data_IF_278987613061
#
_entry.id   IF_278987613061
#
_cell.length_a   1.000
_cell.length_b   1.000
_cell.length_c   1.000
_cell.angle_alpha   90.00
_cell.angle_beta   90.00
_cell.angle_gamma   90.00
#
_symmetry.space_group_name_H-M   'P 1'
#
loop_
_entity.id
_entity.type
_entity.pdbx_description
1 polymer ?
#
# COMPACT_ATOMS: atom_id res chain seq x y z
N UNK A 1 18.27 -10.86 8.65
CA UNK A 1 16.89 -10.21 8.55
C UNK A 1 15.90 -10.67 9.24
N UNK A 2 15.56 -12.06 9.39
CA UNK A 2 14.70 -12.62 10.03
C UNK A 2 14.96 -12.84 11.75
N UNK A 3 15.95 -13.64 11.87
CA UNK A 3 16.36 -13.12 13.09
C UNK A 3 16.27 -11.94 14.04
N UNK A 4 16.62 -11.16 13.21
CA UNK A 4 16.26 -9.45 13.74
C UNK A 4 15.06 -8.98 14.14
N UNK A 5 14.50 -9.37 12.93
CA UNK A 5 12.40 -9.00 13.34
C UNK A 5 12.06 -9.80 14.13
N UNK A 6 12.35 -10.81 14.19
CA UNK A 6 11.51 -11.76 15.14
C UNK A 6 12.46 -11.54 16.79
N UNK A 7 13.18 -10.82 16.96
CA UNK A 7 13.95 -10.68 18.54
C UNK A 7 13.05 -9.98 19.68
N UNK A 8 13.10 -9.94 20.61
CA UNK A 8 12.73 -8.97 21.31
C UNK A 8 12.37 -7.91 21.40
N UNK A 9 11.07 -6.85 21.31
CA UNK A 9 11.13 -6.19 21.23
C UNK A 9 11.35 -5.34 19.92
N UNK A 10 11.25 -6.22 18.76
CA UNK A 10 11.17 -5.87 17.41
C UNK A 10 10.11 -4.87 16.74
N UNK A 11 8.96 -4.92 17.17
CA UNK A 11 8.25 -4.47 17.17
C UNK A 11 8.11 -2.77 17.95
N UNK A 12 8.78 -3.23 18.79
CA UNK A 12 8.87 -1.10 19.09
C UNK A 12 10.14 -0.84 18.86
N UNK A 13 11.09 -1.61 17.94
CA UNK A 13 11.86 -0.99 16.38
C UNK A 13 11.21 -0.74 15.49
N UNK A 14 10.48 -1.44 14.97
CA UNK A 14 9.80 -0.96 13.94
C UNK A 14 9.32 0.05 13.84
N UNK A 15 8.50 0.60 15.01
CA UNK A 15 7.62 1.88 15.59
C UNK A 15 8.70 2.93 15.64
N UNK A 16 9.88 2.83 16.37
CA UNK A 16 10.87 3.52 16.15
C UNK A 16 11.14 4.05 14.91
N UNK A 17 11.25 3.21 13.62
CA UNK A 17 11.69 2.99 12.43
C UNK A 17 10.53 3.89 11.92
N UNK A 18 9.54 4.12 12.04
CA UNK A 18 7.70 4.57 11.50
C UNK A 18 8.36 5.81 11.83
N UNK A 19 8.47 6.01 13.15
CA UNK A 19 8.72 7.65 13.56
C UNK A 19 9.77 8.41 13.00
N UNK A 20 10.85 7.90 12.95
CA UNK A 20 12.49 8.22 11.96
C UNK A 20 11.90 8.96 10.86
N UNK A 21 11.16 7.38 10.19
CA UNK A 21 11.05 7.64 8.38
C UNK A 21 10.21 8.48 8.39
N UNK A 22 8.75 8.12 8.41
CA UNK A 22 7.45 8.47 8.14
C UNK A 22 6.54 9.46 9.06
N UNK A 23 7.22 10.11 10.09
CA UNK A 23 6.42 10.70 10.53
C UNK A 23 6.96 12.37 10.17
N UNK A 24 6.12 13.18 10.10
CA UNK A 24 6.89 14.65 9.87
C UNK A 24 6.14 15.58 10.83
N UNK A 25 6.63 16.55 10.93
CA UNK A 25 5.83 17.31 11.90
C UNK A 25 5.55 18.84 11.47
N UNK A 26 4.62 19.15 10.91
CA UNK A 26 3.90 20.05 10.79
C UNK A 26 3.57 21.57 11.47
N UNK A 27 4.44 22.68 11.04
CA UNK A 27 3.88 23.77 11.84
C UNK A 27 2.52 24.40 11.28
N UNK A 28 1.63 24.24 11.95
CA UNK A 28 0.42 24.84 11.60
C UNK A 28 0.03 26.41 11.44
N UNK A 29 0.73 27.16 11.80
CA UNK A 29 0.81 28.59 11.73
C UNK A 29 1.15 29.05 10.54
N UNK A 30 3.21 28.54 10.13
CA UNK A 30 3.50 28.64 8.59
C UNK A 30 3.16 27.90 7.98
N UNK A 31 2.25 26.96 7.96
CA UNK A 31 1.91 25.79 7.40
C UNK A 31 3.08 24.95 6.23
N UNK A 32 4.58 24.37 7.16
CA UNK A 32 5.45 24.07 6.52
C UNK A 32 5.83 22.84 7.28
N UNK A 33 6.56 21.92 6.80
CA UNK A 33 7.07 20.96 7.44
C UNK A 33 8.10 21.74 7.84
N UNK A 34 8.60 21.32 9.30
CA UNK A 34 9.98 21.49 10.34
C UNK A 34 11.06 20.38 9.90
N UNK A 35 10.77 19.42 9.47
CA UNK A 35 11.81 18.45 9.53
C UNK A 35 12.94 18.30 8.31
N UNK A 36 14.08 18.41 8.29
CA UNK A 36 14.99 18.97 7.68
C UNK A 36 14.61 18.56 5.98
N UNK A 37 14.73 19.02 4.98
CA UNK A 37 14.17 18.59 3.93
C UNK A 37 15.54 17.59 3.58
N UNK A 38 16.67 17.34 3.94
CA UNK A 38 17.49 16.03 3.55
C UNK A 38 17.17 15.44 3.84
N UNK A 39 16.81 14.96 5.25
CA UNK A 39 16.26 13.88 5.70
C UNK A 39 15.12 13.22 5.04
N UNK A 40 13.94 14.55 4.74
CA UNK A 40 12.82 13.87 3.96
C UNK A 40 13.17 13.44 2.68
N UNK A 41 14.54 13.63 1.77
CA UNK A 41 14.56 13.02 0.53
C UNK A 41 15.58 11.96 0.55
N UNK A 42 16.28 11.59 2.20
CA UNK A 42 17.44 10.90 1.89
C UNK A 42 16.97 9.15 1.75
N UNK A 43 18.11 8.86 1.16
CA UNK A 43 18.03 7.31 0.62
C UNK A 43 18.59 6.35 2.36
N UNK A 44 18.85 7.10 2.99
CA UNK A 44 19.10 6.43 4.30
C UNK A 44 17.75 5.58 5.08
N UNK A 45 16.52 6.16 4.71
CA UNK A 45 14.66 5.82 4.86
C UNK A 45 14.48 4.53 4.05
N UNK A 46 13.78 4.21 5.38
CA UNK A 46 12.89 3.03 5.04
C UNK A 46 12.31 3.16 3.53
N UNK A 47 12.33 2.42 2.21
CA UNK A 47 10.66 2.50 1.88
C UNK A 47 9.75 1.46 2.03
N UNK A 48 8.90 1.56 2.01
CA UNK A 48 7.35 0.68 2.13
C UNK A 48 7.35 -0.59 1.90
N UNK A 49 8.01 -0.94 0.82
CA UNK A 49 8.01 -2.55 0.94
C UNK A 49 9.36 -2.80 1.79
N UNK A 50 10.56 -1.98 2.39
CA UNK A 50 11.22 -2.57 3.27
C UNK A 50 10.44 -3.06 4.97
N UNK A 51 9.94 -1.53 5.26
CA UNK A 51 8.76 -1.59 6.14
C UNK A 51 8.62 -2.87 6.54
N UNK A 52 7.30 -2.97 5.50
CA UNK A 52 6.38 -4.40 5.29
C UNK A 52 7.58 -5.58 5.12
N UNK A 53 8.59 -5.62 4.60
CA UNK A 53 9.46 -6.72 4.99
C UNK A 53 9.84 -6.81 6.51
N UNK A 54 9.90 -5.91 6.87
CA UNK A 54 9.83 -6.25 8.72
C UNK A 54 9.39 -6.17 9.13
N UNK A 55 7.71 -5.96 9.13
CA UNK A 55 6.53 -6.80 9.23
C UNK A 55 6.26 -7.78 9.48
N UNK A 56 6.82 -8.14 8.10
CA UNK A 56 6.19 -9.63 7.34
C UNK A 56 6.70 -10.75 8.18
N UNK A 57 8.29 -10.29 8.34
CA UNK A 57 8.72 -11.51 9.08
C UNK A 57 8.76 -11.34 10.87
N UNK A 58 8.24 -10.58 11.36
CA UNK A 58 8.48 -9.75 12.65
C UNK A 58 6.99 -10.60 13.19
N UNK A 59 5.98 -10.84 12.34
CA UNK A 59 4.92 -11.60 12.52
C UNK A 59 4.49 -13.30 12.62
N UNK A 60 5.99 -13.66 12.58
CA UNK A 60 6.19 -14.76 11.70
C UNK A 60 6.91 -15.63 13.30
N UNK A 61 7.23 -14.58 14.21
CA UNK A 61 7.50 -15.06 15.82
C UNK A 61 6.71 -15.93 16.37
N UNK A 62 7.40 -17.16 17.13
CA UNK A 62 6.29 -17.83 18.13
C UNK A 62 6.10 -17.10 19.29
N UNK A 63 6.65 -16.10 19.49
CA UNK A 63 6.78 -15.33 20.88
C UNK A 63 6.17 -13.91 21.19
N UNK A 64 5.63 -13.86 21.76
CA UNK A 64 5.00 -12.09 21.75
C UNK A 64 5.95 -11.22 22.03
N UNK A 65 6.90 -11.15 22.85
CA UNK A 65 8.29 -10.72 23.34
C UNK A 65 8.44 -9.85 22.26
N UNK A 66 7.76 -10.08 20.73
CA UNK A 66 8.17 -9.12 19.81
C UNK A 66 7.67 -7.89 20.39
N UNK A 67 6.80 -7.79 21.23
CA UNK A 67 6.01 -6.73 21.62
C UNK A 67 5.69 -6.40 23.20
N UNK A 68 6.06 -7.17 24.05
CA UNK A 68 6.01 -7.74 25.03
C UNK A 68 7.13 -6.76 26.08
N UNK A 69 8.46 -6.98 25.36
CA UNK A 69 9.90 -6.74 25.69
C UNK A 69 10.41 -5.40 25.21
N UNK A 70 10.29 -4.41 26.30
CA UNK A 70 11.13 -3.01 25.91
C UNK A 70 12.61 -3.29 25.87
N UNK A 71 13.27 -3.84 24.72
CA UNK A 71 14.29 -3.53 24.38
C UNK A 71 14.83 -2.32 23.95
N UNK A 72 16.48 -2.33 23.71
CA UNK A 72 17.21 -1.09 23.24
C UNK A 72 17.13 -1.57 21.60
N UNK A 73 16.22 0.11 20.97
CA UNK A 73 15.69 -0.08 19.79
C UNK A 73 17.08 0.53 19.19
N UNK A 74 17.80 1.01 19.96
CA UNK A 74 18.95 1.56 19.24
C UNK A 74 19.92 0.69 18.40
N UNK A 75 20.12 -0.61 18.76
CA UNK A 75 20.60 -2.25 18.15
C UNK A 75 20.02 -2.70 17.27
N UNK A 76 18.71 -2.88 17.37
CA UNK A 76 17.62 -2.78 16.40
C UNK A 76 17.64 -2.00 14.76
N UNK A 77 17.65 -0.75 15.12
CA UNK A 77 17.44 -0.09 13.94
C UNK A 77 18.75 0.19 13.29
N UNK A 78 19.47 0.72 13.73
CA UNK A 78 21.42 0.04 13.32
C UNK A 78 21.48 -0.99 12.78
N UNK A 79 20.84 -2.00 13.12
CA UNK A 79 20.74 -3.73 12.06
C UNK A 79 20.02 -3.81 11.17
N UNK A 80 18.95 -2.91 11.02
CA UNK A 80 17.49 -3.20 9.93
C UNK A 80 18.21 -2.40 9.18
N UNK A 81 18.85 -1.19 9.32
CA UNK A 81 19.28 -0.07 8.01
C UNK A 81 20.60 -0.86 7.03
N UNK A 82 21.46 -1.21 8.04
CA UNK A 82 22.48 -2.07 7.54
C UNK A 82 21.87 -3.34 6.89
N UNK A 83 21.43 -4.33 6.98
CA UNK A 83 20.66 -5.61 6.44
C UNK A 83 19.59 -4.83 5.50
N UNK A 84 19.20 -3.94 5.53
CA UNK A 84 18.26 -3.60 4.18
C UNK A 84 18.77 -3.05 3.33
N UNK A 85 19.93 -1.93 3.57
CA UNK A 85 20.77 -1.51 2.15
C UNK A 85 21.56 -2.82 1.80
N UNK A 86 21.62 -3.90 2.51
CA UNK A 86 22.82 -5.25 2.27
C UNK A 86 21.90 -5.17 1.19
N UNK A 87 20.47 -5.99 2.12
CA UNK A 87 19.83 -6.40 0.31
C UNK A 87 19.12 -5.63 -0.71
N UNK A 88 19.22 -4.05 -0.83
CA UNK A 88 19.26 -3.14 -1.86
C UNK A 88 20.43 -3.11 -2.78
N UNK A 89 21.10 -3.13 -1.85
CA UNK A 89 22.76 -3.44 -2.88
C UNK A 89 22.90 -4.55 -3.49
N UNK A 90 22.39 -6.01 -2.83
CA UNK A 90 22.32 -7.43 -3.52
C UNK A 90 21.41 -7.04 -5.40
N UNK A 91 19.98 -6.33 -4.33
CA UNK A 91 19.27 -6.38 -5.82
C UNK A 91 19.83 -5.87 -7.08
N UNK A 92 20.53 -4.52 -6.53
CA UNK A 92 21.28 -3.62 -7.61
C UNK A 92 22.40 -4.21 -8.41
N UNK A 93 22.55 -5.07 -7.64
CA UNK A 93 24.02 -6.07 -8.25
C UNK A 93 24.01 -6.59 -9.41
N UNK A 94 22.31 -7.67 -9.08
CA UNK A 94 21.96 -8.74 -9.30
C UNK A 94 21.18 -7.88 -10.59
N UNK A 95 20.83 -6.37 -11.03
CA UNK A 95 20.40 -5.30 -12.14
C UNK A 95 21.61 -5.44 -12.88
N UNK A 96 22.46 -4.76 -12.32
CA UNK A 96 23.86 -4.61 -12.77
C UNK A 96 24.26 -5.77 -13.55
N UNK A 97 24.32 -6.77 -13.01
CA UNK A 97 24.94 -8.48 -14.19
C UNK A 97 23.92 -8.99 -14.63
N UNK A 98 22.91 -8.72 -14.76
CA UNK A 98 21.80 -9.46 -15.95
C UNK A 98 22.12 -7.48 -16.96
N UNK A 99 22.41 -6.24 -16.73
CA UNK A 99 22.52 -5.84 -17.74
C UNK A 99 23.81 -5.50 -18.61
N UNK A 100 23.93 -6.15 -20.20
CA UNK A 100 24.79 -5.90 -21.06
C UNK A 100 25.33 -4.92 -21.04
N UNK A 101 26.67 -4.25 -21.19
CA UNK A 101 27.39 -3.11 -22.17
C UNK A 101 26.63 -2.45 -22.91
N UNK A 102 25.84 -3.44 -23.79
CA UNK A 102 25.22 -2.48 -24.80
C UNK A 102 23.56 -3.31 -24.75
N UNK A 103 22.79 -2.76 -24.43
CA UNK A 103 21.29 -3.10 -24.41
C UNK A 103 20.90 -3.82 -25.65
N UNK A 104 21.51 -3.84 -26.80
CA UNK A 104 20.90 -3.74 -28.39
C UNK A 104 22.01 -5.30 -28.83
N UNK A 105 22.63 -5.81 -27.41
CA UNK A 105 23.17 -7.38 -27.69
C UNK A 105 22.64 -7.98 -26.88
N UNK A 106 21.12 -7.64 -26.38
CA UNK A 106 20.15 -8.62 -25.42
C UNK A 106 19.22 -9.18 -26.30
N UNK A 107 19.82 -10.81 -26.19
CA UNK A 107 19.25 -12.49 -27.49
C UNK A 107 17.75 -12.31 -26.91
N UNK A 108 17.49 -12.22 -25.50
CA UNK A 108 16.21 -12.08 -24.90
C UNK A 108 15.83 -11.40 -23.53
N UNK A 109 14.85 -10.41 -24.03
CA UNK A 109 14.98 -9.16 -23.59
C UNK A 109 14.65 -9.81 -22.16
N UNK A 110 13.78 -10.65 -22.01
CA UNK A 110 13.73 -11.55 -20.35
C UNK A 110 14.27 -11.70 -19.33
N UNK A 111 15.82 -11.32 -20.06
CA UNK A 111 16.69 -11.81 -19.08
C UNK A 111 17.25 -10.84 -18.30
N UNK A 112 17.10 -9.60 -18.95
CA UNK A 112 17.55 -8.37 -18.00
C UNK A 112 15.92 -7.66 -17.98
N UNK A 113 14.80 -7.81 -18.03
CA UNK A 113 13.88 -7.27 -17.99
C UNK A 113 13.47 -8.17 -16.51
N UNK A 114 13.58 -9.05 -16.23
CA UNK A 114 13.64 -9.61 -14.73
C UNK A 114 14.12 -9.26 -13.54
N UNK A 115 15.11 -8.77 -13.41
CA UNK A 115 16.49 -7.99 -12.68
C UNK A 115 15.68 -6.49 -12.49
N UNK A 116 15.57 -6.02 -13.70
CA UNK A 116 14.95 -4.52 -13.72
C UNK A 116 13.67 -4.15 -13.27
N UNK A 117 13.13 -5.35 -13.45
CA UNK A 117 11.59 -5.05 -13.18
C UNK A 117 11.40 -5.59 -11.88
N UNK A 118 12.53 -6.16 -11.26
CA UNK A 118 12.39 -6.53 -9.55
C UNK A 118 12.85 -5.26 -9.11
N UNK A 119 13.66 -3.90 -9.25
CA UNK A 119 14.18 -3.26 -8.36
C UNK A 119 12.93 -2.42 -8.92
N UNK A 120 12.52 -2.04 -9.95
CA UNK A 120 11.53 -0.93 -10.39
C UNK A 120 10.13 -1.15 -9.41
N UNK A 121 9.80 -2.61 -9.61
CA UNK A 121 8.15 -2.65 -8.64
C UNK A 121 8.30 -2.73 -7.16
N UNK A 122 9.54 -2.81 -6.40
CA UNK A 122 9.93 -3.16 -5.51
C UNK A 122 10.07 -1.53 -5.33
N UNK A 123 10.52 -0.67 -5.84
CA UNK A 123 11.57 0.64 -5.24
C UNK A 123 10.58 1.32 -6.06
N UNK A 124 9.74 1.56 -7.04
CA UNK A 124 9.58 2.83 -7.80
C UNK A 124 7.77 2.40 -8.04
N UNK A 125 7.15 2.01 -7.40
CA UNK A 125 5.32 1.67 -7.13
C UNK A 125 5.05 2.72 -6.31
N UNK A 126 4.77 4.30 -6.59
CA UNK A 126 3.89 5.01 -5.82
C UNK A 126 2.56 5.33 -6.72
N UNK A 127 1.71 5.31 -6.14
CA UNK A 127 0.41 5.12 -6.51
C UNK A 127 -0.43 6.48 -6.25
N UNK A 128 -1.38 6.90 -4.99
CA UNK A 128 -2.18 8.30 -5.04
C UNK A 128 -1.71 8.86 -3.63
N UNK A 129 -1.35 9.89 -3.34
CA UNK A 129 -2.31 10.54 -2.24
C UNK A 129 -2.93 9.58 -1.38
N UNK A 130 -2.75 10.01 -0.10
CA UNK A 130 -3.72 9.23 1.28
C UNK A 130 -5.34 9.84 0.65
N UNK A 131 -5.30 10.59 0.52
CA UNK A 131 -6.44 11.62 0.53
C UNK A 131 -7.37 11.47 -0.77
N UNK A 132 -6.96 10.87 -1.81
CA UNK A 132 -7.35 10.42 -3.14
C UNK A 132 -7.90 8.78 -3.11
N UNK A 133 -7.35 8.20 -1.75
CA UNK A 133 -8.10 6.74 -1.69
C UNK A 133 -9.46 6.54 -1.90
N UNK A 134 -9.89 7.37 -0.34
CA UNK A 134 -11.28 7.25 -0.84
C UNK A 134 -12.46 7.19 -1.50
N UNK A 135 -12.18 8.63 -2.41
CA UNK A 135 -13.15 8.61 -3.93
C UNK A 135 -12.80 7.76 -4.89
N UNK A 136 -12.19 7.61 -4.95
CA UNK A 136 -11.24 6.30 -5.69
C UNK A 136 -11.74 4.68 -5.74
N UNK A 137 -11.82 4.56 -4.44
CA UNK A 137 -11.81 3.41 -3.65
C UNK A 137 -13.37 3.13 -4.23
N UNK A 138 -14.53 4.56 -3.76
CA UNK A 138 -16.03 4.12 -3.53
C UNK A 138 -16.50 3.98 -4.82
N UNK A 139 -15.65 4.97 -6.08
CA UNK A 139 -16.19 4.38 -7.33
C UNK A 139 -15.92 3.66 -8.30
N UNK A 140 -14.60 2.73 -7.55
CA UNK A 140 -13.59 1.28 -8.34
C UNK A 140 -14.83 0.20 -7.90
N UNK A 141 -15.65 0.20 -6.80
CA UNK A 141 -16.48 -0.81 -6.56
C UNK A 141 -18.09 -0.27 -5.94
N UNK A 142 -18.22 0.57 -6.61
CA UNK A 142 -19.60 0.81 -6.78
C UNK A 142 -20.81 -0.10 -7.18
N UNK A 143 -20.05 -0.99 -8.66
CA UNK A 143 -20.81 -2.10 -9.11
C UNK A 143 -20.40 -3.36 -8.13
N UNK A 144 -20.08 -3.32 -7.43
CA UNK A 144 -19.60 -4.94 -7.02
C UNK A 144 -20.21 -4.99 -5.47
N UNK A 145 -21.05 -4.19 -5.12
CA UNK A 145 -21.72 -3.44 -3.45
C UNK A 145 -22.58 -4.78 -3.01
N UNK A 146 -23.01 -5.33 -3.83
CA UNK A 146 -23.96 -6.66 -3.38
C UNK A 146 -23.06 -7.89 -3.37
N UNK A 147 -21.94 -8.09 -4.27
CA UNK A 147 -21.03 -9.17 -4.50
C UNK A 147 -20.20 -8.90 -3.08
N UNK A 148 -19.70 -7.77 -2.07
CA UNK A 148 -18.61 -7.45 -1.38
C UNK A 148 -19.82 -7.94 0.04
N UNK A 149 -20.87 -7.43 -0.06
CA UNK A 149 -21.97 -7.73 1.17
C UNK A 149 -22.17 -9.05 1.22
N UNK A 150 -22.68 -9.87 0.05
CA UNK A 150 -22.68 -11.15 0.20
C UNK A 150 -21.70 -12.33 0.65
N UNK A 151 -20.18 -11.86 0.01
CA UNK A 151 -19.05 -12.58 0.33
C UNK A 151 -18.13 -12.23 1.63
N UNK A 152 -18.64 -10.91 1.79
CA UNK A 152 -17.45 -10.42 2.42
C UNK A 152 -17.66 -10.13 4.23
N UNK A 153 -19.25 -9.94 3.87
CA UNK A 153 -20.34 -9.43 5.50
C UNK A 153 -20.06 -7.95 5.22
N UNK A 154 -19.52 -7.30 4.41
CA UNK A 154 -19.21 -6.03 4.66
C UNK A 154 -19.48 -5.08 3.15
N UNK A 155 -20.09 -3.75 2.93
CA UNK A 155 -19.58 -3.57 1.55
C UNK A 155 -18.55 -2.16 1.88
N UNK A 156 -17.87 -1.70 0.79
CA UNK A 156 -16.81 -0.60 0.75
C UNK A 156 -16.95 0.53 1.74
N UNK A 157 -18.11 0.86 1.75
CA UNK A 157 -18.32 2.60 2.44
C UNK A 157 -18.00 2.34 3.68
N UNK A 158 -18.53 1.39 4.82
CA UNK A 158 -18.20 0.76 6.02
C UNK A 158 -16.48 1.03 6.11
N UNK A 159 -16.19 0.28 4.86
CA UNK A 159 -14.31 -0.01 5.25
C UNK A 159 -13.47 1.06 4.89
N UNK A 160 -13.63 2.24 4.02
CA UNK A 160 -13.58 4.01 4.17
C UNK A 160 -13.71 4.02 5.45
N UNK A 161 -14.82 3.88 6.06
CA UNK A 161 -15.00 4.89 7.11
C UNK A 161 -14.45 4.09 8.74
N UNK A 162 -14.20 2.85 8.34
CA UNK A 162 -13.40 2.31 9.79
C UNK A 162 -11.90 2.52 9.34
N UNK A 163 -11.41 2.46 8.15
CA UNK A 163 -10.08 3.07 7.57
C UNK A 163 -9.61 4.24 8.07
N UNK A 164 -10.27 5.54 7.62
CA UNK A 164 -10.78 6.75 8.35
C UNK A 164 -10.74 6.88 9.33
N UNK A 165 -11.49 5.87 10.36
CA UNK A 165 -11.77 6.37 11.78
C UNK A 165 -10.08 5.96 12.10
N UNK A 166 -10.00 4.84 12.20
CA UNK A 166 -8.09 4.54 12.50
C UNK A 166 -7.42 5.33 12.13
N UNK A 167 -7.06 5.79 10.65
CA UNK A 167 -6.08 7.17 10.44
C UNK A 167 -6.04 8.09 11.48
N UNK A 168 -7.75 9.02 11.39
CA UNK A 168 -7.72 9.82 12.68
C UNK A 168 -7.29 9.38 14.32
N UNK A 169 -6.96 8.28 14.55
CA UNK A 169 -7.14 8.06 15.70
C UNK A 169 -5.91 7.91 15.58
N UNK A 170 -4.86 7.12 15.19
CA UNK A 170 -3.67 7.15 15.05
C UNK A 170 -3.05 8.32 15.00
N UNK A 171 -3.87 9.43 14.09
CA UNK A 171 -2.88 10.52 14.00
C UNK A 171 -3.17 11.68 15.58
N UNK A 172 -4.50 11.37 16.11
CA UNK A 172 -4.16 12.14 17.31
C UNK A 172 -3.49 11.77 18.34
N UNK A 173 -3.18 10.14 17.74
CA UNK A 173 -2.33 9.44 19.26
C UNK A 173 -0.98 10.14 19.18
N UNK A 174 -0.58 10.35 18.13
CA UNK A 174 1.28 10.77 17.51
C UNK A 174 0.84 12.08 17.36
N UNK A 175 -0.03 13.22 17.00
CA UNK A 175 0.13 13.98 17.89
C UNK A 175 0.50 14.53 19.05
N UNK A 176 -0.33 13.71 19.68
CA UNK A 176 -0.02 13.80 21.77
C UNK A 176 1.24 13.83 21.45
N UNK A 177 2.57 12.54 21.13
CA UNK A 177 3.12 12.02 21.46
C UNK A 177 4.42 13.15 20.80
N UNK A 178 4.45 13.49 19.45
CA UNK A 178 4.62 15.01 19.26
C UNK A 178 4.63 16.63 20.36
N UNK A 179 3.87 16.07 20.24
CA UNK A 179 3.72 17.46 21.62
C UNK A 179 3.99 17.52 23.23
N UNK A 180 4.38 15.93 23.21
CA UNK A 180 5.14 15.37 24.60
C UNK A 180 6.52 15.92 24.60
N UNK A 181 7.00 15.04 23.50
CA UNK A 181 8.50 15.61 23.18
C UNK A 181 8.96 16.80 22.61
N UNK A 182 8.04 18.06 22.42
CA UNK A 182 8.32 19.35 22.32
C UNK A 182 8.29 20.17 23.60
N UNK A 183 7.46 19.22 24.72
CA UNK A 183 7.24 19.71 26.19
C UNK A 183 8.63 19.07 27.20
N UNK A 184 9.33 18.27 26.67
CA UNK A 184 10.68 17.42 26.95
C UNK A 184 10.74 16.58 27.71
N UNK A 185 8.86 15.93 27.64
CA UNK A 185 9.24 14.66 28.03
C UNK A 185 9.36 13.74 27.50
N UNK A 186 10.18 12.58 28.73
CA UNK A 186 10.92 11.64 27.77
C UNK A 186 10.25 10.55 27.78
N UNK A 187 10.12 9.50 26.42
CA UNK A 187 9.30 9.27 25.90
C UNK A 187 10.55 7.58 25.53
N UNK A 188 9.44 6.28 25.77
CA UNK A 188 10.53 5.42 25.06
C UNK A 188 9.91 4.86 24.01
N UNK A 189 10.51 3.52 23.62
CA UNK A 189 9.82 3.11 21.96
C UNK A 189 8.67 2.64 22.45
N UNK A 190 7.99 1.86 23.23
CA UNK A 190 6.73 1.51 24.26
C UNK A 190 6.21 2.88 23.85
N UNK A 191 5.97 3.81 24.02
CA UNK A 191 5.06 5.45 23.95
C UNK A 191 4.92 5.17 22.59
N UNK A 192 5.79 5.20 21.57
CA UNK A 192 5.81 5.63 20.29
C UNK A 192 4.59 3.99 19.61
N UNK A 193 4.44 2.71 20.32
CA UNK A 193 4.24 1.63 19.55
C UNK A 193 2.90 2.12 19.78
N UNK A 194 2.52 2.67 21.08
CA UNK A 194 1.44 2.64 21.72
C UNK A 194 0.49 3.77 20.87
N UNK A 195 1.32 4.86 20.44
CA UNK A 195 0.52 5.68 19.71
C UNK A 195 0.21 5.10 18.06
N UNK A 196 0.54 4.36 17.42
CA UNK A 196 0.11 3.17 17.12
C UNK A 196 -0.82 2.40 17.05
N UNK A 197 -1.38 1.84 18.38
CA UNK A 197 -2.31 0.92 18.78
C UNK A 197 -3.85 1.44 18.90
N UNK A 198 -4.36 0.85 18.20
CA UNK A 198 -6.26 1.10 18.83
C UNK A 198 -6.87 0.21 19.45
N UNK A 199 -7.77 -0.33 20.66
CA UNK A 199 -8.30 -0.99 20.70
C UNK A 199 -9.54 -1.92 19.89
N UNK A 200 -9.49 -2.69 19.61
CA UNK A 200 -10.27 -3.08 18.85
C UNK A 200 -11.81 -3.11 19.13
N UNK A 201 -12.00 -3.17 20.65
CA UNK A 201 -13.43 -2.32 21.17
C UNK A 201 -14.08 -0.91 20.44
N UNK A 202 -12.77 -0.28 20.56
CA UNK A 202 -13.42 0.96 19.99
C UNK A 202 -14.11 0.92 18.74
N UNK A 203 -13.67 0.18 17.74
CA UNK A 203 -14.15 -0.07 16.24
C UNK A 203 -15.69 -0.82 16.58
N UNK A 204 -15.79 -2.05 17.39
CA UNK A 204 -16.69 -2.69 17.47
C UNK A 204 -18.27 -1.73 18.05
N UNK A 205 -17.58 -1.10 19.17
CA UNK A 205 -18.96 0.06 20.10
C UNK A 205 -19.58 0.84 18.66
N UNK A 206 -18.48 1.18 17.78
CA UNK A 206 -18.88 2.74 16.55
C UNK A 206 -19.30 1.90 15.49
N UNK A 207 -18.79 0.74 15.01
CA UNK A 207 -19.44 -0.16 13.82
C UNK A 207 -19.86 -1.40 14.01
N UNK A 208 -19.90 -1.94 15.04
CA UNK A 208 -20.82 -3.10 15.30
C UNK A 208 -20.24 -4.33 14.78
N UNK A 209 -20.88 -4.79 14.16
CA UNK A 209 -20.70 -6.23 13.17
C UNK A 209 -19.13 -6.25 12.24
N UNK A 210 -19.92 -4.71 11.59
CA UNK A 210 -18.92 -4.30 10.67
C UNK A 210 -17.77 -4.20 10.78
N UNK A 211 -17.32 -4.08 12.17
CA UNK A 211 -16.19 -3.91 12.96
C UNK A 211 -15.47 -5.13 13.03
N UNK A 212 -16.24 -6.11 13.19
CA UNK A 212 -15.70 -7.99 13.05
C UNK A 212 -15.24 -8.38 11.45
N UNK A 213 -16.11 -7.87 10.60
CA UNK A 213 -15.79 -8.19 9.53
C UNK A 213 -14.41 -7.56 9.05
N UNK A 214 -14.35 -6.18 9.08
CA UNK A 214 -13.58 -5.14 8.72
C UNK A 214 -11.87 -6.14 9.28
N UNK A 215 -11.77 -6.37 10.47
CA UNK A 215 -11.00 -7.01 11.59
C UNK A 215 -10.55 -8.56 10.53
N UNK A 216 -11.42 -9.47 9.91
CA UNK A 216 -11.09 -10.57 9.49
C UNK A 216 -10.18 -10.08 8.13
N UNK A 217 -10.81 -8.97 7.40
CA UNK A 217 -10.35 -8.96 6.31
C UNK A 217 -8.91 -8.62 5.98
N UNK A 218 -8.28 -7.35 7.22
CA UNK A 218 -7.23 -6.19 6.89
C UNK A 218 -6.40 -6.32 8.09
N UNK A 219 -6.76 -7.44 9.09
CA UNK A 219 -5.63 -7.62 10.51
C UNK A 219 -5.53 -8.94 10.53
N UNK A 220 -3.85 -9.32 10.71
CA UNK A 220 -3.38 -10.63 11.04
C UNK A 220 -3.47 -10.93 12.14
N UNK A 221 -2.65 -12.08 12.97
CA UNK A 221 -2.43 -11.82 14.59
C UNK A 221 -0.35 -12.12 14.57
N UNK A 222 0.03 -11.35 15.40
CA UNK A 222 1.14 -10.65 15.57
C UNK A 222 2.25 -12.43 16.00
N UNK A 223 1.63 -13.13 15.71
CA UNK A 223 2.43 -14.51 16.15
C UNK A 223 2.10 -15.28 14.64
N UNK A 224 2.44 -16.51 14.63
CA UNK A 224 2.77 -17.08 13.88
C UNK A 224 2.01 -17.51 12.61
N UNK A 225 2.05 -16.47 12.36
CA UNK A 225 1.25 -15.80 10.52
C UNK A 225 2.34 -15.53 9.94
N UNK A 226 1.97 -15.32 8.48
CA UNK A 226 3.00 -15.37 7.39
C UNK A 226 4.10 -16.08 7.32
N UNK A 227 4.21 -17.40 7.83
CA UNK A 227 5.37 -18.48 7.57
C UNK A 227 5.46 -18.81 6.17
N UNK A 228 4.85 -18.68 5.39
CA UNK A 228 5.35 -18.70 4.50
C UNK A 228 6.23 -17.78 3.62
N UNK A 229 6.04 -16.53 4.00
CA UNK A 229 7.20 -15.70 3.87
C UNK A 229 8.60 -15.70 3.72
N UNK A 230 9.17 -16.87 2.66
CA UNK A 230 10.49 -16.97 2.79
C UNK A 230 11.97 -15.92 1.99
N UNK A 231 11.48 -15.64 1.06
CA UNK A 231 12.04 -14.68 0.14
C UNK A 231 11.47 -13.16 -0.46
N UNK A 232 12.19 -12.25 -0.17
CA UNK A 232 11.46 -10.77 -0.07
C UNK A 232 10.72 -10.82 -0.83
N UNK A 233 10.77 -11.42 -2.30
CA UNK A 233 9.87 -11.21 -3.38
C UNK A 233 8.74 -12.38 -3.43
N UNK A 234 9.00 -13.45 -2.31
CA UNK A 234 7.22 -13.77 -2.30
C UNK A 234 6.24 -13.37 -1.34
N UNK A 235 5.04 -14.06 -1.34
CA UNK A 235 3.86 -12.99 -1.03
C UNK A 235 3.85 -12.52 0.45
N UNK A 236 4.23 -11.57 0.72
CA UNK A 236 3.78 -10.88 2.35
C UNK A 236 2.61 -10.64 2.77
N UNK A 237 1.85 -11.44 3.29
CA UNK A 237 0.54 -11.56 4.29
C UNK A 237 0.28 -10.16 4.23
N UNK A 238 1.14 -9.60 5.60
CA UNK A 238 1.46 -7.85 5.57
C UNK A 238 1.20 -6.81 4.69
N UNK A 239 1.84 -7.66 3.72
CA UNK A 239 1.23 -5.73 2.38
C UNK A 239 -0.23 -6.44 2.07
N UNK A 240 -0.91 -7.50 2.14
CA UNK A 240 -2.27 -7.61 2.18
C UNK A 240 -3.65 -7.45 3.05
N UNK A 241 -2.79 -7.50 4.53
CA UNK A 241 -3.57 -7.80 5.85
C UNK A 241 -2.64 -6.42 6.75
N UNK A 242 -2.55 -5.32 6.37
CA UNK A 242 -1.46 -4.71 7.05
C UNK A 242 -1.66 -3.90 8.45
N UNK A 243 -2.90 -4.53 9.17
CA UNK A 243 -2.71 -4.50 10.60
C UNK A 243 -2.49 -5.88 10.84
N UNK A 244 -1.83 -5.16 12.18
CA UNK A 244 -1.06 -6.48 13.16
C UNK A 244 -2.11 -6.57 14.58
N UNK A 245 -3.09 -7.49 14.91
CA UNK A 245 -3.53 -8.01 15.88
C UNK A 245 -2.24 -8.52 16.97
N UNK A 246 -2.47 -7.53 18.55
CA UNK A 246 -2.06 -7.89 19.43
C UNK A 246 -3.09 -8.42 20.66
N UNK A 247 -3.35 -9.37 20.85
CA UNK A 247 -4.44 -9.90 21.44
C UNK A 247 -5.97 -8.54 21.18
N UNK A 248 -6.30 -8.01 22.01
CA UNK A 248 -7.69 -7.22 21.67
C UNK A 248 -7.36 -6.16 21.41
N UNK A 249 -6.19 -5.33 20.84
CA UNK A 249 -5.13 -4.43 20.04
C UNK A 249 -4.97 -4.87 18.70
N UNK A 250 -5.12 -3.35 18.08
CA UNK A 250 -4.58 -3.44 16.40
C UNK A 250 -3.65 -2.32 16.38
N UNK A 251 -2.08 -2.79 15.96
CA UNK A 251 -1.32 -2.00 15.90
C UNK A 251 -1.28 -1.81 14.15
N UNK A 252 -1.01 -0.63 13.92
CA UNK A 252 -1.22 -0.02 12.48
C UNK A 252 -0.06 0.59 12.37
N UNK A 253 0.81 -0.25 11.66
CA UNK A 253 2.27 0.94 11.21
C UNK A 253 2.16 1.67 10.13
N UNK A 254 1.26 1.62 9.20
CA UNK A 254 1.27 2.24 8.03
C UNK A 254 -0.49 2.25 7.74
N UNK A 255 -0.80 3.67 7.85
CA UNK A 255 -1.99 4.03 6.92
C UNK A 255 -2.22 4.33 5.79
N UNK A 256 -1.28 4.47 4.78
CA UNK A 256 -1.32 4.63 3.67
C UNK A 256 -1.10 2.97 2.86
N UNK A 257 -0.76 1.98 3.48
CA UNK A 257 -1.19 0.57 3.25
C UNK A 257 -2.27 0.39 3.36
N UNK A 258 -2.55 0.31 4.46
CA UNK A 258 -4.19 -0.11 5.06
C UNK A 258 -4.85 0.81 3.58
N UNK A 259 -5.33 2.12 3.02
CA UNK A 259 -5.58 2.61 1.86
C UNK A 259 -5.84 1.75 0.59
N UNK A 260 -3.97 1.48 0.66
CA UNK A 260 -3.68 0.75 -0.60
C UNK A 260 -4.42 -0.53 -0.56
N UNK A 261 -4.39 -1.65 0.35
CA UNK A 261 -5.16 -2.57 0.53
C UNK A 261 -6.79 -2.62 0.41
N UNK A 262 -6.92 -1.63 1.09
CA UNK A 262 -8.95 -1.53 0.36
C UNK A 262 -9.16 -0.88 -0.86
N UNK A 263 -8.15 -0.14 -1.49
CA UNK A 263 -8.81 -0.11 -2.96
C UNK A 263 -8.00 -1.50 -4.10
N UNK A 264 -6.78 -2.35 -3.42
CA UNK A 264 -6.64 -3.49 -4.41
C UNK A 264 -6.82 -4.50 -3.96
N UNK A 265 -7.39 -5.38 -2.60
CA UNK A 265 -7.68 -6.64 -1.87
C UNK A 265 -9.08 -6.87 -2.61
N UNK A 266 -10.31 -6.03 -3.09
CA UNK A 266 -11.65 -6.48 -3.23
C UNK A 266 -11.36 -7.06 -4.43
N UNK A 267 -10.70 -6.48 -5.48
CA UNK A 267 -10.81 -7.30 -6.76
C UNK A 267 -10.34 -8.41 -6.84
N UNK A 268 -9.21 -8.72 -6.00
CA UNK A 268 -8.75 -10.10 -5.92
C UNK A 268 -9.26 -11.00 -5.80
N UNK A 269 -10.67 -10.82 -4.55
CA UNK A 269 -11.29 -11.60 -4.31
C UNK A 269 -12.43 -11.99 -5.09
N UNK A 270 -12.38 -11.13 -5.66
CA UNK A 270 -13.82 -11.20 -6.73
C UNK A 270 -13.04 -12.12 -7.76
N UNK A 271 -11.69 -11.85 -8.19
CA UNK A 271 -11.17 -12.73 -8.96
C UNK A 271 -10.90 -14.15 -8.77
N UNK A 272 -11.14 -14.61 -7.63
CA UNK A 272 -11.37 -15.91 -7.14
C UNK A 272 -12.84 -16.46 -7.06
N UNK A 273 -13.64 -15.89 -7.91
CA UNK A 273 -14.81 -16.10 -7.79
C UNK A 273 -15.30 -16.57 -9.04
N UNK A 274 -15.33 -17.58 -9.67
CA UNK A 274 -15.25 -17.96 -11.03
C UNK A 274 -16.71 -17.51 -11.30
N UNK A 275 -17.66 -17.18 -10.83
CA UNK A 275 -18.87 -16.64 -11.27
C UNK A 275 -18.64 -15.28 -11.48
N UNK A 276 -18.36 -14.81 -10.87
CA UNK A 276 -17.88 -13.32 -10.87
C UNK A 276 -16.65 -12.59 -11.28
N UNK A 277 -15.80 -13.29 -11.86
CA UNK A 277 -14.53 -12.86 -11.81
C UNK A 277 -14.97 -11.91 -12.98
N UNK A 278 -15.49 -12.38 -14.37
CA UNK A 278 -15.56 -11.65 -15.70
C UNK A 278 -16.33 -10.13 -15.18
N UNK A 279 -17.31 -10.50 -14.69
CA UNK A 279 -18.22 -9.20 -14.02
C UNK A 279 -17.02 -8.26 -13.43
N UNK A 280 -16.46 -8.60 -12.76
CA UNK A 280 -14.94 -7.65 -11.88
C UNK A 280 -13.99 -7.16 -12.44
N UNK A 281 -13.78 -7.76 -13.73
CA UNK A 281 -12.62 -7.05 -14.67
C UNK A 281 -13.85 -6.47 -15.45
N UNK A 282 -14.81 -6.48 -15.96
CA UNK A 282 -15.47 -5.39 -17.01
C UNK A 282 -15.99 -4.52 -15.89
N UNK A 283 -16.17 -4.83 -14.67
CA UNK A 283 -16.40 -3.15 -13.90
C UNK A 283 -15.54 -2.24 -13.61
N UNK A 284 -13.90 -3.55 -13.09
CA UNK A 284 -12.54 -2.14 -12.93
C UNK A 284 -12.20 -1.79 -14.69
N UNK A 285 -12.77 -2.26 -15.86
CA UNK A 285 -12.25 -1.64 -17.14
C UNK A 285 -13.31 -0.25 -17.19
N UNK A 286 -14.39 -0.39 -16.65
CA UNK A 286 -15.38 0.68 -16.87
C UNK A 286 -15.09 1.58 -15.93
N UNK A 287 -14.77 1.43 -14.83
CA UNK A 287 -13.89 2.30 -13.82
C UNK A 287 -12.90 3.32 -14.48
N UNK A 288 -11.82 2.48 -14.97
CA UNK A 288 -10.77 2.98 -15.05
C UNK A 288 -11.12 4.24 -16.30
N UNK A 289 -12.16 3.84 -17.28
CA UNK A 289 -12.22 4.69 -18.92
C UNK A 289 -12.97 5.74 -17.76
N UNK A 290 -13.66 5.78 -17.15
CA UNK A 290 -15.01 6.58 -16.72
C UNK A 290 -14.14 7.69 -15.65
N UNK A 291 -13.32 7.77 -15.06
CA UNK A 291 -12.22 8.15 -13.80
C UNK A 291 -11.53 8.96 -15.07
N UNK A 292 -10.79 8.49 -15.76
CA UNK A 292 -9.42 8.51 -16.52
C UNK A 292 -10.06 9.53 -17.44
N UNK A 293 -11.80 9.67 -18.14
CA UNK A 293 -12.18 10.62 -18.68
C UNK A 293 -12.91 11.55 -17.68
N UNK A 294 -13.53 11.76 -16.21
CA UNK A 294 -13.62 12.33 -15.51
C UNK A 294 -12.50 13.66 -15.24
N UNK A 295 -11.14 12.97 -14.97
CA UNK A 295 -10.27 13.60 -14.22
C UNK A 295 -9.84 14.92 -16.05
N UNK A 296 -9.91 13.72 -17.29
CA UNK A 296 -9.32 14.82 -18.42
C UNK A 296 -10.34 16.17 -18.53
N UNK A 297 -11.64 15.67 -18.04
CA UNK A 297 -12.60 16.72 -18.37
C UNK A 297 -12.41 17.51 -17.32
N UNK A 298 -12.19 17.92 -16.26
CA UNK A 298 -12.17 18.82 -15.14
C UNK A 298 -10.70 19.52 -15.32
N UNK A 299 -10.10 18.92 -16.48
CA UNK A 299 -8.66 20.07 -17.19
C UNK A 299 -8.74 20.94 -18.06
N UNK A 300 -9.43 19.66 -19.05
CA UNK A 300 -9.67 20.03 -20.91
C UNK A 300 -10.98 21.00 -20.68
N UNK A 301 -12.35 20.67 -19.81
CA UNK A 301 -13.47 21.02 -19.97
C UNK A 301 -14.30 19.85 -20.81
N UNK A 302 -15.17 19.89 -20.55
CA UNK A 302 -16.19 18.20 -21.01
C UNK A 302 -16.40 18.48 -22.47
N UNK A 303 -16.56 19.56 -23.47
CA UNK A 303 -16.80 19.89 -24.63
C UNK A 303 -15.48 19.37 -25.73
N UNK A 304 -14.41 18.63 -24.73
CA UNK A 304 -13.07 18.86 -24.95
C UNK A 304 -12.58 17.03 -25.08
N UNK A 305 -13.87 16.59 -24.60
CA UNK A 305 -13.19 14.98 -24.53
C UNK A 305 -14.05 14.39 -24.28
N UNK A 306 -13.88 12.76 -25.66
CA UNK A 306 -14.33 12.15 -25.95
C UNK A 306 -13.89 11.08 -25.77
N UNK A 307 -15.34 9.96 -25.28
CA UNK A 307 -14.87 8.64 -25.05
C UNK A 307 -15.54 7.49 -25.93
N UNK A 308 -14.70 6.45 -26.14
CA UNK A 308 -14.86 5.41 -27.29
C UNK A 308 -15.21 6.01 -28.41
N UNK A 309 -14.14 6.72 -29.18
CA UNK A 309 -13.85 7.13 -30.07
C UNK A 309 -13.30 6.22 -30.97
N UNK A 310 -14.12 6.00 -32.50
CA UNK A 310 -14.07 4.98 -33.28
C UNK A 310 -13.00 5.58 -34.88
N UNK A 311 -12.37 4.90 -35.05
CA UNK A 311 -11.56 5.73 -36.12
C UNK A 311 -11.87 5.33 -37.44
N UNK A 312 -12.24 5.87 -38.23
CA UNK A 312 -12.60 5.22 -39.93
C UNK A 312 -11.46 5.03 -40.75
N UNK A 313 -11.10 4.29 -41.75
CA UNK A 313 -10.30 4.96 -42.84
C UNK A 313 -11.24 4.90 -44.31
N UNK A 314 -11.74 6.36 -44.12
CA UNK A 314 -12.77 6.06 -45.32
C UNK A 314 -14.05 5.84 -45.11
N UNK A 315 -15.46 5.69 -45.38
CA UNK A 315 -16.96 5.42 -45.20
C UNK A 315 -16.70 4.22 -44.34
N UNK A 316 -16.55 2.70 -44.61
CA UNK A 316 -16.23 1.58 -43.88
C UNK A 316 -15.51 0.62 -43.20
N UNK A 317 -14.22 1.16 -43.29
CA UNK A 317 -13.06 0.29 -42.87
C UNK A 317 -12.88 1.09 -41.26
N UNK A 318 -12.84 0.40 -40.39
CA UNK A 318 -12.81 0.87 -39.06
C UNK A 318 -11.07 0.49 -39.17
N UNK A 319 -10.50 1.63 -38.51
CA UNK A 319 -9.09 1.77 -38.57
C UNK A 319 -8.71 1.37 -36.87
N UNK A 320 -9.49 1.91 -36.31
CA UNK A 320 -9.05 1.37 -34.75
C UNK A 320 -10.33 2.28 -33.88
N UNK A 321 -9.92 1.89 -32.69
CA UNK A 321 -11.01 2.50 -31.26
C UNK A 321 -9.76 3.19 -30.28
N UNK A 322 -10.43 4.43 -29.55
CA UNK A 322 -9.95 4.98 -28.57
C UNK A 322 -10.12 5.76 -27.33
N UNK A 323 -10.14 4.97 -26.52
CA UNK A 323 -10.96 4.92 -25.35
C UNK A 323 -11.09 6.55 -24.93
N UNK A 324 -10.42 7.30 -24.87
CA UNK A 324 -10.46 8.62 -24.71
C UNK A 324 -9.67 9.49 -25.65
N UNK A 325 -10.19 10.63 -26.00
CA UNK A 325 -9.98 11.55 -27.14
C UNK A 325 -10.06 12.85 -26.51
N UNK A 326 -9.01 13.33 -26.12
CA UNK A 326 -9.20 14.88 -26.15
C UNK A 326 -8.46 15.89 -27.33
N UNK A 327 -9.62 16.64 -27.64
CA UNK A 327 -9.30 17.93 -28.45
C UNK A 327 -8.60 19.21 -27.78
N UNK A 328 -7.78 19.77 -27.92
CA UNK A 328 -7.63 20.91 -27.22
C UNK A 328 -6.44 22.06 -27.92
N UNK A 329 -7.28 23.08 -28.50
CA UNK A 329 -6.20 23.62 -29.04
C UNK A 329 -6.10 22.93 -30.40
N UNK A 330 -4.64 23.16 -30.62
CA UNK A 330 -4.21 22.44 -32.09
C UNK A 330 -3.56 20.81 -31.73
N UNK A 331 -3.36 20.63 -30.32
CA UNK A 331 -3.53 18.79 -29.52
C UNK A 331 -4.33 18.40 -29.37
N UNK A 332 -4.00 17.05 -29.96
CA UNK A 332 -5.34 15.94 -29.87
C UNK A 332 -4.09 15.05 -28.94
N UNK A 333 -5.13 14.40 -27.62
CA UNK A 333 -3.97 13.76 -26.71
C UNK A 333 -4.95 12.89 -27.31
N UNK A 334 -3.92 11.14 -27.13
CA UNK A 334 -5.21 9.90 -27.14
C UNK A 334 -4.78 9.19 -26.25
N UNK A 335 -5.49 8.81 -25.19
CA UNK A 335 -5.53 8.01 -23.92
C UNK A 335 -5.96 6.59 -24.30
N UNK A 336 -5.55 5.63 -24.11
CA UNK A 336 -5.32 4.09 -24.20
C UNK A 336 -5.67 3.43 -22.75
N UNK A 337 -6.69 3.71 -21.61
CA UNK A 337 -7.11 3.00 -20.69
C UNK A 337 -6.26 1.37 -20.49
N UNK A 338 -5.71 1.23 -19.93
CA UNK A 338 -5.13 -0.89 -19.76
C UNK A 338 -5.60 -0.98 -17.99
N UNK A 339 -6.57 -1.87 -18.21
CA UNK A 339 -6.83 -2.07 -16.55
C UNK A 339 -6.03 -3.42 -16.38
N UNK A 340 -5.61 -4.18 -17.69
CA UNK A 340 -4.83 -5.51 -17.71
C UNK A 340 -3.55 -5.13 -16.45
N UNK A 341 -3.91 -5.99 -15.38
CA UNK A 341 -2.97 -6.34 -14.88
C UNK A 341 -1.98 -7.38 -15.30
N UNK A 342 -0.50 -7.47 -15.87
CA UNK A 342 0.65 -8.05 -16.55
C UNK A 342 0.60 -9.15 -15.07
N UNK A 343 -0.17 -10.34 -15.45
CA UNK A 343 -0.60 -11.09 -14.55
C UNK A 343 0.60 -11.50 -13.42
N UNK A 344 0.75 -10.96 -12.72
CA UNK A 344 1.89 -11.75 -11.33
C UNK A 344 0.90 -13.13 -10.78
N UNK A 345 1.34 -13.53 -11.01
CA UNK A 345 1.69 -15.21 -10.21
C UNK A 345 1.73 -15.57 -9.06
N UNK A 346 1.09 -14.34 -8.14
CA UNK A 346 2.00 -14.07 -6.66
C UNK A 346 0.62 -13.68 -5.87
N UNK A 347 -0.37 -12.93 -6.21
CA UNK A 347 -1.36 -12.23 -5.74
C UNK A 347 -2.64 -13.48 -5.33
N UNK A 348 -2.21 -14.44 -4.13
CA UNK A 348 -3.51 -15.64 -3.56
C UNK A 348 -3.13 -15.38 -2.29
N UNK A 349 -3.58 -14.14 -1.63
CA UNK A 349 -4.51 -14.08 -0.44
C UNK A 349 -5.40 -14.97 0.03
N UNK A 350 -5.57 -16.19 1.14
CA UNK A 350 -6.92 -17.15 1.68
C UNK A 350 -7.93 -16.41 1.19
N UNK A 351 -8.91 -17.81 1.66
CA UNK A 351 -10.30 -17.87 1.80
C UNK A 351 -11.30 -16.88 1.90
#
# INVERSE_FOLDING_TARGET
MRRLATSDGAIHGISEIIFRDWVYTIDTQERTVVDDPGHRWSTSRLNKPELMLLLGLAVQSESDRTHTVLGDTSVFMSQADRLLRELHDRVMIDVKSALPANLLEVGNPLDVVGPMAREAIYYAAESFYLHQFPPFIRQRYRRDGDWLLRNKGISILPMIEIARFISDRINRQMSVVGQLRKSGTALNSGDLTNSLIIPLADLRRKFKGRADAFDQLFAINANATNLGFTDPFAMNETMICPIVRIGNFLYVPNQYRLFETLYESPFYWMLRDENYMEIAKTNRGTFLESTAAHILRSVFGPENVHENVTLYNGTKDKAGEIDILVTYGEFVLVVQAKSRVRTRSRFIART
#
